data_IF_782744169729
#
_entry.id   IF_782744169729
#
_cell.length_a   1.000
_cell.length_b   1.000
_cell.length_c   1.000
_cell.angle_alpha   90.00
_cell.angle_beta   90.00
_cell.angle_gamma   90.00
#
_symmetry.space_group_name_H-M   'P 1'
#
loop_
_entity.id
_entity.type
_entity.pdbx_description
1 polymer ?
#
# COMPACT_ATOMS: atom_id res chain seq x y z
N UNK A 1 26.01 7.13 -21.58
CA UNK A 1 24.64 8.35 -20.95
C UNK A 1 23.65 7.45 -21.51
N UNK A 2 23.38 6.47 -20.20
CA UNK A 2 21.90 6.30 -20.13
C UNK A 2 21.01 7.10 -19.43
N UNK A 3 20.23 7.60 -20.41
CA UNK A 3 19.23 8.17 -19.29
C UNK A 3 18.21 7.47 -18.58
N UNK A 4 18.35 7.34 -17.11
CA UNK A 4 17.23 7.14 -16.45
C UNK A 4 15.79 7.72 -16.54
N UNK A 5 15.12 7.21 -16.74
CA UNK A 5 13.79 7.58 -16.73
C UNK A 5 13.58 8.00 -15.19
N UNK A 6 13.52 9.16 -14.55
CA UNK A 6 13.04 9.27 -14.14
C UNK A 6 11.69 8.67 -13.17
N UNK A 7 11.09 7.63 -13.36
CA UNK A 7 9.68 7.07 -12.77
C UNK A 7 9.68 7.81 -11.60
N UNK A 8 8.18 8.96 -11.84
CA UNK A 8 7.77 9.10 -10.61
C UNK A 8 7.04 7.78 -10.23
N UNK A 9 7.99 7.79 -9.03
CA UNK A 9 7.09 6.41 -8.18
C UNK A 9 5.91 6.50 -8.16
N UNK A 10 5.16 5.36 -9.05
CA UNK A 10 3.53 4.93 -8.93
C UNK A 10 3.31 4.70 -7.19
N UNK A 11 2.56 5.45 -6.71
CA UNK A 11 1.92 5.34 -4.76
C UNK A 11 2.03 4.01 -4.69
N UNK A 12 1.34 3.22 -5.52
CA UNK A 12 1.48 1.44 -5.27
C UNK A 12 2.94 0.77 -5.07
N UNK A 13 3.59 1.71 -5.69
CA UNK A 13 5.21 0.84 -6.01
C UNK A 13 6.34 0.90 -4.66
N UNK A 14 6.11 2.57 -3.91
CA UNK A 14 6.40 3.40 -3.31
C UNK A 14 5.54 2.65 -1.97
N UNK A 15 4.89 2.35 -1.56
CA UNK A 15 3.90 1.96 -0.50
C UNK A 15 4.24 0.06 -0.51
N UNK A 16 4.74 -0.51 -1.92
CA UNK A 16 4.61 -1.98 -1.72
C UNK A 16 5.87 -2.02 -0.74
N UNK A 17 7.10 -1.03 -1.35
CA UNK A 17 8.17 -1.17 -0.79
C UNK A 17 8.76 -0.90 0.90
N UNK A 18 7.61 -0.14 0.55
CA UNK A 18 7.84 0.44 2.78
C UNK A 18 6.91 -0.49 3.55
N UNK A 19 6.05 -1.17 2.87
CA UNK A 19 5.44 -2.05 3.87
C UNK A 19 6.72 -3.76 3.94
N UNK A 20 7.02 -3.93 2.49
CA UNK A 20 7.79 -5.34 2.63
C UNK A 20 8.81 -5.14 3.63
N UNK A 21 9.91 -3.31 3.15
CA UNK A 21 10.91 -2.79 4.14
C UNK A 21 10.65 -3.21 5.71
N UNK A 22 9.69 -2.65 6.18
CA UNK A 22 8.89 -2.66 7.41
C UNK A 22 9.10 -4.03 8.31
N UNK A 23 8.79 -5.28 7.25
CA UNK A 23 9.17 -6.38 7.66
C UNK A 23 10.48 -7.11 7.70
N UNK A 24 11.26 -6.22 7.35
CA UNK A 24 12.72 -6.96 7.10
C UNK A 24 12.30 -8.01 5.62
N UNK A 25 11.66 -7.84 4.62
CA UNK A 25 11.46 -9.10 4.20
C UNK A 25 12.20 -9.07 2.43
N UNK A 26 12.74 -9.88 1.96
CA UNK A 26 13.68 -9.25 0.64
C UNK A 26 12.67 -9.70 -0.26
N UNK A 27 12.80 -9.28 -1.73
CA UNK A 27 11.79 -9.31 -2.72
C UNK A 27 11.26 -10.61 -3.65
N UNK A 28 12.31 -11.73 -3.26
CA UNK A 28 12.02 -12.94 -3.51
C UNK A 28 11.27 -13.33 -2.78
N UNK A 29 11.74 -13.11 -1.07
CA UNK A 29 10.74 -13.55 -0.40
C UNK A 29 9.03 -13.52 -0.30
N UNK A 30 9.17 -12.33 -0.18
CA UNK A 30 7.43 -11.60 -0.97
C UNK A 30 7.11 -12.52 -2.34
N UNK A 31 7.54 -12.64 -3.08
CA UNK A 31 7.17 -13.31 -4.29
C UNK A 31 6.74 -14.05 -3.96
N UNK A 32 7.54 -15.41 -3.52
CA UNK A 32 7.28 -16.90 -3.07
C UNK A 32 5.85 -16.67 -2.26
N UNK A 33 5.94 -15.74 -1.13
CA UNK A 33 5.16 -16.04 -0.03
C UNK A 33 3.51 -16.10 -0.59
N UNK A 34 3.36 -14.93 -2.07
CA UNK A 34 1.93 -15.10 -2.78
C UNK A 34 1.65 -15.94 -4.05
N UNK A 35 2.94 -16.79 -4.09
CA UNK A 35 2.68 -17.48 -4.78
C UNK A 35 3.37 -17.41 -6.29
N UNK A 36 4.04 -16.80 -6.36
CA UNK A 36 5.39 -16.83 -7.54
C UNK A 36 6.27 -17.88 -7.66
N UNK A 37 6.47 -17.91 -8.90
CA UNK A 37 8.07 -18.93 -9.10
C UNK A 37 9.37 -18.01 -8.32
N UNK A 38 10.16 -19.18 -7.68
CA UNK A 38 11.11 -18.56 -6.90
C UNK A 38 12.46 -17.77 -7.85
N UNK A 39 12.46 -18.79 -9.20
CA UNK A 39 13.18 -17.78 -10.13
C UNK A 39 13.24 -16.43 -11.22
N UNK A 40 11.80 -16.49 -10.69
CA UNK A 40 11.25 -15.06 -10.99
C UNK A 40 10.33 -14.02 -10.03
N UNK A 41 10.76 -14.57 -8.76
CA UNK A 41 10.00 -13.82 -7.62
C UNK A 41 10.08 -12.44 -7.42
N UNK A 42 11.30 -11.96 -7.06
CA UNK A 42 12.59 -10.99 -7.05
C UNK A 42 12.04 -9.79 -8.34
N UNK A 43 12.33 -10.64 -9.57
CA UNK A 43 11.98 -9.68 -10.58
C UNK A 43 10.81 -9.21 -10.61
N UNK A 44 9.75 -9.68 -10.36
CA UNK A 44 8.65 -9.15 -10.44
C UNK A 44 7.86 -8.64 -9.49
N UNK A 45 8.48 -8.83 -8.40
CA UNK A 45 8.29 -7.89 -7.16
C UNK A 45 8.92 -6.66 -7.39
N UNK A 46 10.40 -6.79 -7.90
CA UNK A 46 10.92 -5.38 -8.15
C UNK A 46 9.94 -4.21 -9.27
N UNK A 47 9.63 -4.95 -10.11
CA UNK A 47 9.03 -4.46 -11.45
C UNK A 47 7.53 -3.52 -10.58
N UNK A 48 6.82 -4.27 -9.61
CA UNK A 48 5.88 -3.33 -8.76
C UNK A 48 6.58 -2.30 -8.47
N UNK A 49 7.08 -2.60 -7.30
CA UNK A 49 8.05 -1.91 -6.73
C UNK A 49 8.58 -0.03 -7.44
N UNK A 50 9.18 -0.47 -8.55
CA UNK A 50 9.36 0.52 -9.72
C UNK A 50 8.52 1.06 -9.95
N UNK A 51 6.96 0.43 -9.67
CA UNK A 51 6.29 0.74 -11.07
C UNK A 51 6.42 0.40 -12.76
N UNK A 52 6.55 -0.43 -12.73
CA UNK A 52 7.04 -0.75 -14.55
C UNK A 52 6.20 -1.43 -14.68
N UNK A 53 5.86 -2.42 -13.91
CA UNK A 53 3.66 -2.82 -13.92
C UNK A 53 3.41 -2.80 -12.71
N UNK A 54 1.88 -2.21 -12.76
CA UNK A 54 1.18 -2.14 -11.84
C UNK A 54 0.45 -3.45 -11.27
N UNK A 55 0.46 -4.44 -10.45
CA UNK A 55 -0.05 -5.44 -10.66
C UNK A 55 -1.75 -5.70 -10.12
N UNK A 56 -2.50 -6.70 -10.69
CA UNK A 56 -3.75 -6.44 -10.76
C UNK A 56 -4.56 -6.09 -9.35
N UNK A 57 -5.45 -6.14 -9.22
CA UNK A 57 -6.24 -5.76 -7.90
C UNK A 57 -6.27 -7.17 -6.89
N UNK A 58 -6.22 -8.75 -7.52
CA UNK A 58 -6.01 -9.73 -6.23
C UNK A 58 -4.72 -10.21 -6.31
N UNK A 59 -4.02 -9.83 -6.88
CA UNK A 59 -2.27 -9.55 -6.39
C UNK A 59 -2.19 -8.75 -5.60
N UNK A 60 -2.66 -7.45 -5.69
CA UNK A 60 -2.26 -6.45 -4.77
C UNK A 60 -2.99 -6.77 -3.28
N UNK A 61 -4.35 -7.70 -3.22
CA UNK A 61 -4.93 -8.20 -1.79
C UNK A 61 -3.97 -9.60 -1.56
N UNK A 62 -3.66 -10.24 -2.26
CA UNK A 62 -2.55 -11.04 -1.80
C UNK A 62 -0.90 -10.37 -0.87
N UNK A 63 -0.69 -9.50 -1.64
CA UNK A 63 0.31 -8.53 -1.24
C UNK A 63 0.04 -8.20 0.44
N UNK A 64 -1.02 -7.69 0.25
CA UNK A 64 -1.62 -6.92 1.67
C UNK A 64 -1.44 -7.76 2.46
N UNK A 65 -2.37 -8.69 2.84
CA UNK A 65 -2.15 -10.31 3.49
C UNK A 65 -0.66 -10.78 3.84
N UNK A 66 0.18 -10.64 2.77
CA UNK A 66 1.61 -10.94 2.95
C UNK A 66 2.40 -10.38 3.75
N UNK A 67 1.80 -8.67 3.88
CA UNK A 67 2.44 -7.95 4.59
C UNK A 67 1.66 -7.08 5.68
N UNK A 68 0.61 -7.91 5.75
CA UNK A 68 -0.25 -7.38 7.00
C UNK A 68 -0.27 -6.13 7.39
N UNK A 69 -1.09 -5.51 5.88
CA UNK A 69 -1.30 -4.13 5.55
C UNK A 69 -2.89 -4.17 5.14
N UNK A 70 -3.91 -3.07 5.13
CA UNK A 70 -5.13 -3.13 4.11
C UNK A 70 -4.63 -2.72 3.03
N UNK A 71 -5.26 -3.25 2.28
CA UNK A 71 -5.03 -3.01 0.44
C UNK A 71 -5.37 -1.56 0.07
N UNK A 72 -5.87 -0.92 1.28
CA UNK A 72 -6.21 0.33 0.59
C UNK A 72 -4.40 1.25 0.36
N UNK A 73 -3.97 0.83 1.93
CA UNK A 73 -2.32 1.49 2.00
C UNK A 73 -1.77 1.41 0.51
N UNK A 74 -1.78 0.51 -0.51
CA UNK A 74 -0.83 0.60 -1.15
C UNK A 74 -1.37 1.84 -2.03
N UNK A 75 -2.60 2.50 -1.99
CA UNK A 75 -3.43 3.90 -3.05
C UNK A 75 -3.10 5.15 -2.44
N UNK A 76 -2.53 5.20 -1.41
CA UNK A 76 -2.96 6.04 -0.47
C UNK A 76 -1.67 7.09 -0.60
N UNK A 77 -1.67 7.82 -1.84
CA UNK A 77 -0.76 8.89 -2.31
C UNK A 77 0.25 9.70 -0.82
N UNK A 78 -0.60 10.31 0.10
CA UNK A 78 -0.24 10.77 0.84
C UNK A 78 0.09 10.30 1.75
N UNK A 79 0.98 10.49 3.05
CA UNK A 79 1.92 9.77 4.13
C UNK A 79 0.91 9.95 5.36
N UNK A 80 0.30 10.78 5.30
CA UNK A 80 -0.35 11.33 6.61
C UNK A 80 -2.00 9.95 6.44
N UNK A 81 -2.89 9.83 5.35
CA UNK A 81 -3.42 9.31 4.99
C UNK A 81 -3.20 7.43 5.16
N UNK A 82 -2.37 7.36 4.64
CA UNK A 82 -1.19 5.83 4.62
C UNK A 82 -1.04 5.82 5.91
N UNK A 83 -0.29 6.70 7.09
CA UNK A 83 -0.27 6.31 8.35
C UNK A 83 -1.78 5.89 9.15
N UNK A 84 -2.91 6.86 8.32
CA UNK A 84 -3.88 6.66 9.19
C UNK A 84 -4.59 5.67 8.91
N UNK A 85 -4.40 5.09 7.41
CA UNK A 85 -5.29 3.65 7.15
C UNK A 85 -4.88 2.16 8.12
N UNK A 86 -3.43 2.48 8.42
CA UNK A 86 -2.71 1.60 9.22
C UNK A 86 -2.44 1.37 10.74
N UNK A 87 -2.97 2.55 11.28
CA UNK A 87 -3.97 2.26 12.49
C UNK A 87 -4.86 2.14 12.50
N UNK A 88 -6.22 2.81 11.46
CA UNK A 88 -7.32 2.44 11.24
C UNK A 88 -7.76 0.60 11.22
N UNK A 89 -6.61 -0.10 10.83
CA UNK A 89 -6.74 -1.73 10.27
C UNK A 89 -6.54 -2.22 12.36
N UNK A 90 -6.31 -1.44 13.04
CA UNK A 90 -6.18 -2.28 14.43
C UNK A 90 -7.01 -1.45 15.39
N UNK A 91 -8.45 -0.35 14.69
CA UNK A 91 -9.03 -0.36 15.45
C UNK A 91 -9.96 -1.28 16.29
N UNK A 92 -10.11 -1.83 17.77
CA UNK A 92 -11.32 -2.48 18.25
C UNK A 92 -13.05 -1.76 17.82
N UNK A 93 -14.13 -2.41 17.77
CA UNK A 93 -15.24 -2.13 17.38
C UNK A 93 -15.86 -0.77 18.22
N UNK A 94 -15.18 -0.84 19.70
CA UNK A 94 -15.86 0.37 20.47
C UNK A 94 -14.63 1.67 19.80
N UNK A 95 -13.42 1.50 19.91
CA UNK A 95 -13.03 2.69 19.03
C UNK A 95 -13.42 2.82 17.56
N UNK A 96 -13.54 2.09 17.00
CA UNK A 96 -14.34 2.35 15.81
C UNK A 96 -15.56 3.31 15.98
N UNK A 97 -16.40 2.82 17.18
CA UNK A 97 -17.90 3.23 17.13
C UNK A 97 -17.21 5.15 17.85
N UNK A 98 -16.64 5.01 18.66
CA UNK A 98 -16.19 6.66 19.23
C UNK A 98 -15.01 7.23 17.90
N UNK A 99 -14.95 6.62 17.16
CA UNK A 99 -14.00 7.74 16.13
C UNK A 99 -15.26 7.87 14.53
N UNK A 100 -16.40 6.73 14.70
CA UNK A 100 -17.69 7.24 13.82
C UNK A 100 -18.21 8.82 14.35
N UNK A 101 -18.62 8.80 15.88
CA UNK A 101 -19.06 9.87 16.69
C UNK A 101 -18.31 11.19 16.21
N UNK A 102 -16.67 10.90 16.83
CA UNK A 102 -16.14 12.09 16.52
C UNK A 102 -16.20 12.67 14.98
N UNK A 103 -16.35 11.44 14.06
CA UNK A 103 -15.99 11.79 12.50
C UNK A 103 -17.36 12.87 12.50
N UNK A 104 -18.79 11.80 12.85
CA UNK A 104 -19.83 12.80 12.59
C UNK A 104 -19.83 14.62 12.95
N UNK A 105 -19.22 14.92 13.87
CA UNK A 105 -19.01 16.13 14.13
C UNK A 105 -18.47 16.92 13.57
N UNK A 106 -17.97 16.89 12.36
CA UNK A 106 -16.94 17.26 11.80
C UNK A 106 -17.79 16.80 10.27
N UNK A 107 -18.39 18.44 10.26
CA UNK A 107 -18.65 19.28 9.12
C UNK A 107 -18.14 18.91 7.94
N UNK A 108 -18.78 18.12 6.78
CA UNK A 108 -17.77 18.61 5.42
C UNK A 108 -17.30 19.50 5.29
N UNK A 109 -16.52 20.26 4.96
CA UNK A 109 -16.17 21.44 4.05
C UNK A 109 -17.02 21.03 2.96
N UNK A 110 -17.86 22.89 2.66
CA UNK A 110 -18.63 22.47 1.44
C UNK A 110 -17.50 22.43 0.45
N UNK A 111 -18.36 21.45 -0.55
CA UNK A 111 -17.81 21.40 -1.41
C UNK A 111 -17.66 22.84 -2.69
N UNK A 112 -16.22 22.70 -2.47
CA UNK A 112 -15.88 23.67 -3.60
C UNK A 112 -16.37 23.40 -4.76
N UNK A 113 -17.35 24.01 -5.39
CA UNK A 113 -18.38 23.73 -6.50
C UNK A 113 -17.03 25.02 -7.59
N UNK A 114 -15.96 24.43 -8.16
CA UNK A 114 -16.05 25.23 -9.45
C UNK A 114 -16.93 25.27 -10.91
#
# INVERSE_FOLDING_TARGET
MVKQAVHSPCCFGARLRQARERMGLPQDKLGVMIGLDEGSSSARISRYETGVHEPAFNIACKLAQALQVDVAYFYCEDDWLANAVLRLQHLTKAQRSDLDAWLADIAPAEPCVN
#
